data_IF_364883880350
#
_entry.id   IF_364883880350
#
_cell.length_a   1.000
_cell.length_b   1.000
_cell.length_c   1.000
_cell.angle_alpha   90.00
_cell.angle_beta   90.00
_cell.angle_gamma   90.00
#
_symmetry.space_group_name_H-M   'P 1'
#
loop_
_entity.id
_entity.type
_entity.pdbx_description
1 polymer ?
#
# COMPACT_ATOMS: atom_id res chain seq x y z
N UNK A 1 -56.21 28.90 -2.68
CA UNK A 1 -55.23 28.28 -3.64
C UNK A 1 -55.57 27.53 -4.74
N UNK A 2 -54.81 27.81 -5.98
CA UNK A 2 -55.78 27.09 -7.37
C UNK A 2 -55.32 25.47 -7.24
N UNK A 3 -55.78 24.59 -7.60
CA UNK A 3 -55.21 23.23 -7.78
C UNK A 3 -53.93 22.72 -8.36
N UNK A 4 -54.10 23.91 -9.35
CA UNK A 4 -52.56 23.72 -10.66
C UNK A 4 -51.72 24.05 -9.31
N UNK A 5 -51.38 25.38 -9.15
CA UNK A 5 -50.46 25.71 -8.09
C UNK A 5 -50.38 24.43 -7.28
N UNK A 6 -50.89 23.60 -6.34
CA UNK A 6 -50.41 22.84 -5.50
C UNK A 6 -49.49 21.38 -6.45
N UNK A 7 -50.42 20.91 -7.71
CA UNK A 7 -49.48 20.25 -8.44
C UNK A 7 -48.34 20.77 -8.86
N UNK A 8 -48.26 22.09 -9.44
CA UNK A 8 -46.93 22.35 -10.05
C UNK A 8 -45.72 22.15 -8.40
N UNK A 9 -46.14 22.48 -7.59
CA UNK A 9 -45.19 22.39 -6.20
C UNK A 9 -44.83 21.07 -5.66
N UNK A 10 -45.45 20.46 -5.81
CA UNK A 10 -45.62 18.60 -6.00
C UNK A 10 -44.64 18.39 -6.76
N UNK A 11 -44.79 18.34 -8.21
CA UNK A 11 -43.90 18.49 -9.15
C UNK A 11 -42.34 19.12 -8.98
N UNK A 12 -42.53 20.13 -8.80
CA UNK A 12 -40.49 19.93 -8.40
C UNK A 12 -39.99 19.74 -7.24
N UNK A 13 -41.24 19.78 -6.10
CA UNK A 13 -40.33 19.21 -4.70
C UNK A 13 -39.75 17.58 -5.62
N UNK A 14 -40.50 16.89 -5.88
CA UNK A 14 -40.09 15.98 -6.90
C UNK A 14 -39.14 15.87 -7.49
N UNK A 15 -39.12 16.76 -8.43
CA UNK A 15 -37.82 16.91 -9.16
C UNK A 15 -36.27 17.05 -8.59
N UNK A 16 -36.50 17.99 -7.35
CA UNK A 16 -35.88 18.46 -6.18
C UNK A 16 -35.22 17.16 -5.50
N UNK A 17 -35.54 16.19 -5.25
CA UNK A 17 -35.55 15.03 -4.44
C UNK A 17 -35.24 14.44 -5.14
N UNK A 18 -35.31 13.58 -6.41
CA UNK A 18 -34.73 12.38 -7.30
C UNK A 18 -33.33 13.54 -8.21
N UNK A 19 -33.36 14.38 -8.27
CA UNK A 19 -32.07 15.15 -8.84
C UNK A 19 -31.00 15.22 -7.44
N UNK A 20 -31.40 15.48 -6.50
CA UNK A 20 -30.39 15.35 -4.93
C UNK A 20 -30.18 13.70 -5.03
N UNK A 21 -30.83 12.55 -5.11
CA UNK A 21 -30.91 11.30 -4.78
C UNK A 21 -29.90 11.19 -6.32
N UNK A 22 -30.22 11.41 -6.82
CA UNK A 22 -28.93 11.25 -8.49
C UNK A 22 -27.48 12.05 -8.34
N UNK A 23 -27.38 12.96 -7.81
CA UNK A 23 -26.30 13.68 -7.54
C UNK A 23 -25.71 12.83 -6.54
N UNK A 24 -26.13 12.28 -5.27
CA UNK A 24 -25.60 11.68 -4.03
C UNK A 24 -24.65 10.38 -4.95
N UNK A 25 -25.91 9.42 -5.35
CA UNK A 25 -25.47 8.67 -6.73
C UNK A 25 -23.95 8.35 -7.50
N UNK A 26 -24.12 9.61 -8.11
CA UNK A 26 -22.82 9.99 -9.50
C UNK A 26 -22.38 10.74 -8.32
N UNK A 27 -21.87 10.79 -7.03
CA UNK A 27 -20.45 11.67 -6.35
C UNK A 27 -19.56 10.17 -5.72
N UNK A 28 -20.51 8.79 -5.97
CA UNK A 28 -19.23 7.69 -5.62
C UNK A 28 -17.90 7.88 -5.94
N UNK A 29 -16.78 8.24 -5.84
CA UNK A 29 -15.68 8.25 -5.89
C UNK A 29 -15.07 6.72 -6.22
N UNK A 30 -13.99 6.89 -7.48
CA UNK A 30 -13.79 5.79 -8.41
C UNK A 30 -12.48 4.88 -6.46
N UNK A 31 -13.07 3.75 -6.90
CA UNK A 31 -12.53 3.22 -5.82
C UNK A 31 -10.99 3.01 -6.18
N UNK A 32 -10.45 3.08 -7.20
CA UNK A 32 -8.78 3.68 -7.22
C UNK A 32 -8.29 4.56 -6.54
N UNK A 33 -8.99 5.64 -6.81
CA UNK A 33 -8.64 6.80 -6.16
C UNK A 33 -8.65 6.93 -4.70
N UNK A 34 -9.86 6.61 -4.04
CA UNK A 34 -9.90 6.15 -3.15
C UNK A 34 -8.54 5.30 -2.16
N UNK A 35 -8.51 4.09 -2.81
CA UNK A 35 -7.40 3.18 -2.52
C UNK A 35 -6.05 3.88 -2.67
N UNK A 36 -5.58 4.98 -3.14
CA UNK A 36 -4.48 5.16 -3.01
C UNK A 36 -4.52 6.71 -1.92
N UNK A 37 -5.78 7.50 -1.70
CA UNK A 37 -5.77 8.24 -0.72
C UNK A 37 -5.88 7.84 0.20
N UNK A 38 -6.32 6.37 0.87
CA UNK A 38 -6.55 5.71 1.87
C UNK A 38 -4.96 4.83 1.71
N UNK A 39 -4.36 4.82 1.10
CA UNK A 39 -2.72 4.21 1.09
C UNK A 39 -1.84 5.30 1.45
N UNK A 40 -1.78 6.58 0.77
CA UNK A 40 -0.85 7.84 1.29
C UNK A 40 -1.23 7.80 2.69
N UNK A 41 -2.67 8.18 3.46
CA UNK A 41 -2.83 8.44 4.73
C UNK A 41 -1.91 7.40 5.60
N UNK A 42 -2.14 5.77 4.92
CA UNK A 42 -1.80 5.33 6.30
C UNK A 42 -0.52 5.39 5.90
N UNK A 43 0.31 5.70 5.26
CA UNK A 43 1.97 5.59 5.08
C UNK A 43 2.04 6.82 6.04
N UNK A 44 1.43 7.86 6.36
CA UNK A 44 1.79 8.59 7.10
C UNK A 44 1.78 8.29 9.00
N UNK A 45 1.26 7.18 8.85
CA UNK A 45 0.35 6.24 10.19
C UNK A 45 1.41 5.17 10.13
N UNK A 46 2.57 5.07 9.18
CA UNK A 46 3.55 3.47 9.33
C UNK A 46 4.91 4.26 9.95
N UNK A 47 5.21 5.11 9.03
CA UNK A 47 6.36 6.09 9.62
C UNK A 47 6.30 6.61 10.84
N UNK A 48 8.01 6.63 11.51
CA UNK A 48 8.21 6.69 12.96
C UNK A 48 7.94 8.93 13.00
N UNK A 49 8.75 9.71 11.63
CA UNK A 49 8.60 10.54 11.76
C UNK A 49 7.97 10.99 10.35
N UNK A 50 6.70 11.32 10.28
CA UNK A 50 5.97 11.35 9.54
C UNK A 50 5.86 12.83 8.91
N UNK A 51 6.34 13.56 9.37
CA UNK A 51 6.93 15.18 8.91
C UNK A 51 8.26 14.91 7.88
N UNK A 52 8.72 14.12 8.21
CA UNK A 52 9.98 13.59 6.72
C UNK A 52 9.48 13.22 5.80
N UNK A 53 8.25 13.01 5.64
CA UNK A 53 8.12 12.30 4.27
C UNK A 53 7.66 12.51 2.89
N UNK A 54 8.88 12.19 2.54
CA UNK A 54 8.84 12.91 0.89
C UNK A 54 8.12 11.54 -0.03
N UNK A 55 7.14 11.73 -0.58
CA UNK A 55 6.65 10.60 -1.36
C UNK A 55 7.29 10.81 -2.66
N UNK A 56 8.12 10.18 -3.47
CA UNK A 56 8.48 10.26 -4.79
C UNK A 56 7.53 9.30 -6.13
N UNK A 57 6.19 8.34 -5.46
CA UNK A 57 5.95 7.93 -6.71
C UNK A 57 4.97 7.12 -5.58
N UNK A 58 3.44 7.19 -6.58
CA UNK A 58 2.72 6.47 -6.05
C UNK A 58 2.28 5.51 -7.13
N UNK A 59 2.03 4.22 -6.80
CA UNK A 59 1.32 3.55 -8.24
C UNK A 59 0.16 3.30 -8.48
N UNK A 60 -0.33 3.10 -9.37
CA UNK A 60 -1.93 2.84 -9.97
C UNK A 60 -2.32 1.34 -8.99
N UNK A 61 -3.46 1.57 -8.23
CA UNK A 61 -4.50 0.72 -7.40
C UNK A 61 -4.71 -0.49 -8.49
N UNK A 62 -3.74 -1.66 -8.43
CA UNK A 62 -4.01 -2.63 -9.00
C UNK A 62 -4.97 -3.58 -8.17
N UNK A 63 -5.46 -4.49 -8.85
CA UNK A 63 -6.90 -5.68 -8.53
C UNK A 63 -5.89 -6.70 -7.88
N UNK A 64 -6.39 -7.41 -6.80
CA UNK A 64 -5.55 -8.62 -5.93
C UNK A 64 -7.10 -9.48 -6.39
N UNK A 65 -6.99 -10.67 -6.67
CA UNK A 65 -7.29 -11.85 -6.55
C UNK A 65 -7.15 -13.07 -5.40
N UNK A 66 -8.09 -13.28 -4.55
CA UNK A 66 -7.62 -13.98 -3.27
C UNK A 66 -6.83 -13.15 -2.32
N UNK A 67 -5.79 -14.40 -1.98
CA UNK A 67 -4.83 -13.54 -1.40
C UNK A 67 -3.53 -13.57 -2.10
N UNK A 68 -3.51 -13.41 -3.45
CA UNK A 68 -2.00 -13.55 -4.22
C UNK A 68 -1.69 -11.86 -4.19
N UNK A 69 -1.48 -11.75 -3.21
CA UNK A 69 -1.07 -10.02 -3.20
C UNK A 69 0.47 -9.83 -3.91
N UNK A 70 1.40 -10.37 -4.24
CA UNK A 70 2.14 -10.56 -4.53
C UNK A 70 2.52 -11.64 -6.13
N UNK A 71 3.04 -10.72 -6.98
CA UNK A 71 3.05 -12.02 -8.40
C UNK A 71 4.64 -12.55 -8.05
N UNK A 72 4.44 -13.78 -8.92
CA UNK A 72 5.97 -14.64 -8.93
C UNK A 72 7.17 -13.49 -9.09
N UNK A 73 6.30 -12.52 -10.34
CA UNK A 73 7.67 -11.34 -10.60
C UNK A 73 8.31 -11.00 -9.74
N UNK A 74 7.09 -9.70 -9.03
CA UNK A 74 7.26 -9.09 -8.08
C UNK A 74 8.08 -10.28 -6.90
N UNK A 75 7.96 -10.99 -6.74
CA UNK A 75 8.08 -11.90 -5.64
C UNK A 75 9.82 -12.31 -5.77
N UNK A 76 10.37 -12.65 -7.15
CA UNK A 76 11.52 -12.58 -7.35
C UNK A 76 12.44 -11.28 -7.37
N UNK A 77 11.94 -10.35 -7.92
CA UNK A 77 12.47 -8.79 -7.72
C UNK A 77 12.88 -8.45 -6.16
N UNK A 78 11.79 -8.76 -5.42
CA UNK A 78 12.30 -8.29 -4.13
C UNK A 78 13.22 -9.38 -3.64
N UNK A 79 12.94 -10.82 -3.95
CA UNK A 79 14.28 -11.53 -2.74
C UNK A 79 15.23 -11.33 -3.78
N UNK A 80 15.53 -10.79 -5.20
CA UNK A 80 17.08 -9.93 -5.70
C UNK A 80 17.56 -8.89 -4.91
N UNK A 81 16.59 -7.92 -4.64
CA UNK A 81 16.73 -6.50 -4.04
C UNK A 81 17.21 -7.54 -2.42
N UNK A 82 16.96 -8.13 -1.61
CA UNK A 82 17.31 -8.18 -0.36
C UNK A 82 18.71 -9.49 -0.55
N UNK A 83 18.79 -10.23 -1.38
CA UNK A 83 20.12 -10.69 -2.14
C UNK A 83 21.30 -9.34 -2.13
N UNK A 84 21.19 -8.23 -2.81
CA UNK A 84 21.79 -7.44 -2.61
C UNK A 84 22.10 -6.66 -1.73
N UNK A 85 21.08 -6.46 -0.85
CA UNK A 85 21.38 -5.98 0.35
C UNK A 85 21.96 -6.90 1.55
N UNK A 86 22.15 -7.99 1.08
CA UNK A 86 23.25 -9.09 2.13
C UNK A 86 24.10 -9.21 1.67
N UNK A 87 24.84 -9.04 0.32
CA UNK A 87 25.68 -9.00 0.00
C UNK A 87 26.53 -7.33 0.33
N UNK A 88 25.70 -6.38 0.65
CA UNK A 88 26.50 -5.11 0.79
C UNK A 88 26.83 -5.15 2.26
N UNK A 89 25.30 -5.77 3.12
CA UNK A 89 25.87 -6.00 4.33
C UNK A 89 27.04 -6.82 4.67
N UNK A 90 27.70 -8.20 4.01
CA UNK A 90 28.69 -9.04 4.13
C UNK A 90 29.84 -8.46 3.17
N UNK A 91 29.80 -7.81 2.43
CA UNK A 91 30.79 -6.96 2.05
C UNK A 91 31.11 -5.87 3.24
N UNK A 92 30.52 -4.79 3.88
CA UNK A 92 30.55 -3.96 4.82
C UNK A 92 30.77 -4.42 6.23
N UNK A 93 31.06 -5.67 6.06
CA UNK A 93 31.26 -6.14 8.00
C UNK A 93 32.14 -7.33 7.47
N UNK A 94 33.03 -7.84 6.56
CA UNK A 94 33.92 -8.78 6.00
C UNK A 94 33.43 -9.59 6.28
N UNK A 95 32.20 -10.51 5.59
CA UNK A 95 31.58 -11.47 5.88
C UNK A 95 31.75 -11.91 7.08
N UNK A 96 31.01 -10.93 7.98
CA UNK A 96 30.87 -11.13 9.45
C UNK A 96 32.02 -11.47 10.86
N UNK A 97 32.90 -11.10 9.93
CA UNK A 97 34.51 -11.57 10.48
C UNK A 97 34.47 -9.98 11.53
N UNK A 98 34.24 -8.97 11.23
CA UNK A 98 34.24 -7.78 12.09
C UNK A 98 33.13 -7.02 12.19
N UNK A 99 31.88 -7.68 12.50
CA UNK A 99 30.37 -7.39 12.64
C UNK A 99 30.61 -6.51 14.20
N UNK A 100 30.41 -4.99 13.60
CA UNK A 100 30.41 -4.38 15.00
C UNK A 100 28.77 -4.01 15.80
N UNK A 101 28.16 -4.67 16.73
CA UNK A 101 27.01 -4.62 17.32
C UNK A 101 26.79 -2.96 17.87
N UNK A 102 27.67 -1.96 17.48
CA UNK A 102 27.95 -0.87 18.17
C UNK A 102 27.24 0.11 16.85
N UNK A 103 27.63 -0.41 16.11
CA UNK A 103 27.31 0.51 14.26
C UNK A 103 25.34 0.20 14.19
N UNK A 104 25.25 1.63 14.61
CA UNK A 104 23.74 1.62 14.37
C UNK A 104 23.03 1.77 13.23
N UNK A 105 24.42 2.11 11.98
CA UNK A 105 23.21 1.66 10.91
C UNK A 105 23.38 0.47 10.30
N UNK A 106 24.54 -0.36 10.45
CA UNK A 106 24.75 -1.63 9.78
C UNK A 106 22.95 -2.98 10.79
N UNK A 107 22.78 -2.21 11.71
CA UNK A 107 21.92 -2.99 12.94
C UNK A 107 20.34 -2.79 12.15
N UNK A 108 20.49 -1.53 12.34
CA UNK A 108 19.22 -0.75 11.76
C UNK A 108 18.39 -1.54 10.22
N UNK A 109 19.68 -1.70 9.30
CA UNK A 109 19.46 -2.21 8.10
C UNK A 109 19.00 -4.05 8.27
N UNK A 110 19.63 -4.48 9.26
CA UNK A 110 19.55 -5.93 9.54
C UNK A 110 18.09 -5.99 10.29
N UNK A 111 17.65 -5.09 10.70
CA UNK A 111 16.64 -5.09 11.61
C UNK A 111 15.30 -4.98 10.63
N UNK A 112 15.16 -4.45 9.56
CA UNK A 112 14.37 -4.08 8.18
C UNK A 112 14.19 -4.92 7.69
N UNK A 113 15.40 -5.55 6.91
CA UNK A 113 15.47 -7.04 6.37
C UNK A 113 15.05 -8.30 7.19
N UNK A 114 14.91 -8.15 8.24
CA UNK A 114 14.56 -9.35 8.44
C UNK A 114 12.78 -9.32 8.94
N UNK A 115 12.55 -8.01 8.97
CA UNK A 115 10.99 -7.26 9.19
C UNK A 115 10.46 -8.08 7.97
N UNK A 116 11.46 -7.48 6.83
CA UNK A 116 11.12 -7.68 5.34
C UNK A 116 10.79 -8.80 4.98
N UNK A 117 11.45 -9.56 5.52
CA UNK A 117 12.15 -10.84 4.98
C UNK A 117 10.80 -11.67 5.84
N UNK A 118 10.54 -11.59 6.73
CA UNK A 118 9.54 -12.15 7.60
C UNK A 118 8.43 -11.51 6.84
N UNK A 119 7.92 -10.79 6.56
CA UNK A 119 6.92 -10.13 6.32
C UNK A 119 6.89 -11.00 4.93
N UNK A 120 7.92 -10.82 3.80
CA UNK A 120 7.26 -11.52 2.48
C UNK A 120 7.73 -12.82 2.45
N UNK A 121 8.19 -13.58 3.57
CA UNK A 121 7.52 -15.00 3.63
C UNK A 121 6.20 -15.06 3.83
N UNK A 122 5.66 -14.55 4.75
CA UNK A 122 4.14 -14.56 4.88
C UNK A 122 3.43 -14.03 3.97
N UNK A 123 3.60 -13.50 2.93
CA UNK A 123 3.01 -13.13 1.63
C UNK A 123 3.20 -13.99 0.15
N UNK A 124 4.41 -14.39 0.41
CA UNK A 124 4.87 -15.42 -1.11
C UNK A 124 4.19 -16.77 -0.72
N UNK A 125 2.96 -16.94 -1.64
CA UNK A 125 2.34 -17.83 -2.04
C UNK A 125 2.48 -18.46 -3.00
N UNK A 126 3.35 -19.62 -2.65
CA UNK A 126 3.80 -20.77 -3.94
C UNK A 126 2.55 -21.05 -4.33
N UNK A 127 2.66 -20.32 -5.33
CA UNK A 127 1.09 -20.54 -6.24
C UNK A 127 1.39 -22.38 -6.82
N UNK A 128 0.63 -23.29 -6.89
CA UNK A 128 0.49 -24.54 -7.20
C UNK A 128 0.36 -24.22 -9.03
N UNK A 129 1.24 -24.55 -10.00
CA UNK A 129 1.22 -24.12 -11.72
C UNK A 129 0.05 -25.07 -12.37
N UNK A 130 -0.66 -25.67 -11.15
CA UNK A 130 -2.07 -26.62 -11.58
C UNK A 130 -3.42 -25.55 -11.31
N UNK A 131 -3.25 -24.84 -10.67
CA UNK A 131 -4.27 -24.23 -10.04
C UNK A 131 -4.75 -23.43 -10.27
N UNK A 132 -5.69 -23.59 -11.64
CA UNK A 132 -6.86 -22.97 -12.37
C UNK A 132 -8.22 -22.46 -11.98
N UNK A 133 -8.22 -22.40 -11.15
CA UNK A 133 -9.09 -21.56 -10.23
C UNK A 133 -9.13 -19.98 -9.96
N UNK A 134 -10.26 -19.31 -10.88
CA UNK A 134 -10.17 -18.10 -10.82
C UNK A 134 -10.82 -17.38 -9.39
N UNK A 135 -9.73 -16.88 -8.24
CA UNK A 135 -10.01 -16.17 -7.54
C UNK A 135 -10.66 -14.90 -7.62
N UNK A 136 -11.54 -15.20 -6.42
CA UNK A 136 -12.30 -13.78 -6.67
C UNK A 136 -11.33 -12.36 -6.00
N UNK A 137 -11.62 -11.62 -6.98
CA UNK A 137 -12.02 -9.94 -6.84
C UNK A 137 -11.63 -9.47 -5.24
N UNK A 138 -10.56 -9.21 -4.36
CA UNK A 138 -10.61 -9.64 -2.51
C UNK A 138 -9.94 -7.75 -2.62
N UNK A 139 -9.50 -6.96 -3.48
CA UNK A 139 -9.30 -5.85 -2.70
C UNK A 139 -8.34 -5.06 -3.89
N UNK A 140 -7.30 -3.65 -3.26
CA UNK A 140 -6.45 -3.14 -4.22
C UNK A 140 -5.17 -3.48 -3.35
N UNK A 141 -4.05 -3.23 -4.35
CA UNK A 141 -2.72 -2.89 -3.56
C UNK A 141 -2.12 -1.66 -4.42
N UNK A 142 -1.72 -0.81 -3.40
CA UNK A 142 -0.79 0.14 -3.72
C UNK A 142 0.28 0.63 -3.43
N UNK A 143 1.04 0.71 -4.34
CA UNK A 143 2.82 0.85 -3.38
C UNK A 143 3.10 2.43 -3.62
N UNK A 144 3.99 2.57 -2.53
CA UNK A 144 4.58 4.27 -2.44
C UNK A 144 5.75 4.20 -2.02
N UNK A 145 6.14 4.58 -2.97
CA UNK A 145 7.46 4.79 -3.20
C UNK A 145 8.35 6.40 -2.26
N UNK A 146 9.18 6.13 -1.20
CA UNK A 146 9.30 7.60 -0.44
C UNK A 146 10.50 7.28 0.49
N UNK A 147 10.85 8.86 0.64
CA UNK A 147 12.20 8.86 1.30
C UNK A 147 11.50 9.36 2.95
N UNK A 148 12.40 8.96 3.86
CA UNK A 148 11.80 9.97 5.53
C UNK A 148 12.93 9.59 6.34
N UNK A 149 12.82 10.36 7.30
CA UNK A 149 13.53 9.90 8.68
C UNK A 149 13.55 8.91 9.88
N UNK A 150 14.43 8.35 9.94
CA UNK A 150 14.25 7.24 11.52
C UNK A 150 14.22 8.35 12.30
N UNK A 151 13.70 7.78 14.04
CA UNK A 151 14.01 8.63 15.23
C UNK A 151 15.48 9.33 15.08
N UNK A 152 16.41 8.15 14.82
CA UNK A 152 18.14 9.44 14.80
C UNK A 152 17.98 10.06 13.81
N UNK A 153 17.25 10.61 13.21
CA UNK A 153 17.49 11.55 11.90
C UNK A 153 17.96 10.67 10.43
N UNK A 154 18.52 9.50 11.01
CA UNK A 154 18.93 9.09 9.19
C UNK A 154 18.05 8.82 8.13
N UNK A 155 18.10 9.86 7.14
CA UNK A 155 17.37 9.53 5.97
C UNK A 155 17.18 7.66 5.70
N UNK A 156 16.25 7.38 4.92
CA UNK A 156 16.19 5.95 4.84
C UNK A 156 15.23 6.21 3.43
N UNK A 157 15.08 4.93 2.34
CA UNK A 157 14.64 4.91 1.46
C UNK A 157 13.37 4.05 1.05
N UNK A 158 12.55 3.84 0.76
CA UNK A 158 11.86 2.57 0.90
C UNK A 158 10.79 2.47 0.11
N UNK A 159 9.96 1.44 -0.33
CA UNK A 159 8.58 1.40 -0.83
C UNK A 159 7.70 0.83 0.18
N UNK A 160 6.75 1.48 0.47
CA UNK A 160 5.31 0.96 1.02
C UNK A 160 4.33 0.46 0.39
N UNK A 161 3.79 -1.11 0.45
CA UNK A 161 3.06 -2.07 -0.30
C UNK A 161 1.69 -2.11 0.57
N UNK A 162 0.59 -1.43 0.42
CA UNK A 162 -0.54 -1.23 0.98
C UNK A 162 -1.93 -2.71 0.25
N UNK A 163 -2.05 -2.99 1.14
CA UNK A 163 -3.45 -4.13 0.98
C UNK A 163 -4.12 -3.58 1.04
N UNK A 164 -5.36 -3.26 0.54
CA UNK A 164 -6.58 -2.45 0.95
C UNK A 164 -7.75 -3.67 0.32
N UNK A 165 -8.94 -3.35 0.79
CA UNK A 165 -10.46 -4.43 1.00
C UNK A 165 -11.00 -3.73 -0.61
N UNK A 166 -11.73 -4.41 -1.03
CA UNK A 166 -12.94 -4.27 -1.78
C UNK A 166 -13.09 -2.86 -2.37
N UNK A 167 -13.49 -2.29 -1.01
CA UNK A 167 -14.26 -0.85 -1.11
C UNK A 167 -13.22 -0.32 -1.24
N UNK A 168 -11.19 -0.38 -0.95
CA UNK A 168 -10.96 1.15 -0.63
C UNK A 168 -10.94 1.74 0.38
N UNK A 169 -11.35 1.06 1.51
CA UNK A 169 -11.82 2.07 2.74
C UNK A 169 -11.06 1.53 4.52
N UNK A 170 -10.05 0.85 4.12
CA UNK A 170 -9.29 -0.16 4.83
C UNK A 170 -8.14 -0.56 4.75
N UNK A 171 -6.49 -0.63 4.75
CA UNK A 171 -6.09 -1.51 5.02
C UNK A 171 -5.93 -3.18 5.44
N UNK A 172 -6.06 -3.47 4.98
CA UNK A 172 -6.33 -5.16 5.40
C UNK A 172 -4.52 -5.91 5.55
N UNK A 173 -3.87 -5.06 4.74
CA UNK A 173 -2.05 -5.93 4.93
C UNK A 173 -1.39 -5.11 4.31
N UNK A 174 -0.32 -4.78 5.10
CA UNK A 174 0.83 -4.06 4.68
C UNK A 174 2.15 -4.58 5.02
N UNK A 175 3.39 -3.86 4.08
CA UNK A 175 4.72 -4.17 4.51
C UNK A 175 5.57 -3.28 3.65
N UNK A 176 6.86 -2.82 4.52
CA UNK A 176 7.76 -2.43 3.69
C UNK A 176 8.92 -3.20 3.20
N UNK A 177 9.12 -2.12 1.79
CA UNK A 177 10.50 -3.00 1.28
C UNK A 177 11.56 -2.24 1.21
N UNK A 178 12.50 -2.00 2.03
CA UNK A 178 13.73 -1.19 1.81
C UNK A 178 14.50 -0.86 0.34
N UNK A 179 14.76 -0.21 0.02
CA UNK A 179 15.06 0.36 -1.45
C UNK A 179 16.71 1.13 -1.15
N UNK A 180 17.90 0.56 -2.01
CA UNK A 180 19.26 0.62 -1.94
C UNK A 180 19.49 2.22 -2.42
#
# INVERSE_FOLDING_TARGET
MKPGMKLAILLIGGLLVWGGIFFLACQREDPKERARAVAEKSLYSCVDCPESVNIKAVSKADSIFGRDYVTTEESMNIAMAMLKINEKVMQATDNMENFDFEDRSTSALMERQMSSLSALRSLVTVKDPNDKTQKPFNGWKVKIEYEAKNEDGTPYHSEYWFILDKEATCVVNSFEIPLL
#
